data_IF_953635230960
#
_entry.id   IF_953635230960
#
_cell.length_a   1.000
_cell.length_b   1.000
_cell.length_c   1.000
_cell.angle_alpha   90.00
_cell.angle_beta   90.00
_cell.angle_gamma   90.00
#
_symmetry.space_group_name_H-M   'P 1'
#
loop_
_entity.id
_entity.type
_entity.pdbx_description
1 polymer ?
#
# COMPACT_ATOMS: atom_id res chain seq x y z
N UNK A 1 76.69 -15.07 14.50
CA UNK A 1 75.88 -15.54 13.86
C UNK A 1 74.72 -16.32 13.89
N UNK A 2 74.47 -16.26 15.70
CA UNK A 2 73.28 -17.34 16.17
C UNK A 2 71.86 -16.30 16.34
N UNK A 3 72.12 -15.37 15.85
CA UNK A 3 70.73 -13.81 16.45
C UNK A 3 69.13 -14.47 15.67
N UNK A 4 69.49 -14.40 14.31
CA UNK A 4 68.78 -14.51 13.01
C UNK A 4 68.06 -15.60 13.18
N UNK A 5 68.65 -17.01 13.30
CA UNK A 5 68.19 -18.01 13.45
C UNK A 5 66.77 -18.16 14.31
N UNK A 6 67.11 -18.02 15.26
CA UNK A 6 66.18 -17.56 16.82
C UNK A 6 64.95 -16.89 16.36
N UNK A 7 64.93 -15.71 15.68
CA UNK A 7 63.82 -14.85 14.84
C UNK A 7 63.45 -15.70 14.45
N UNK A 8 63.90 -16.16 13.39
CA UNK A 8 63.26 -17.31 12.03
C UNK A 8 62.25 -18.13 12.81
N UNK A 9 62.59 -18.89 13.53
CA UNK A 9 62.43 -20.03 13.86
C UNK A 9 61.16 -19.78 15.03
N UNK A 10 61.18 -18.59 15.71
CA UNK A 10 60.01 -17.28 16.87
C UNK A 10 58.59 -17.20 16.08
N UNK A 11 58.97 -16.40 14.54
CA UNK A 11 58.38 -16.00 13.66
C UNK A 11 57.09 -17.37 13.29
N UNK A 12 58.36 -18.23 12.51
CA UNK A 12 57.48 -19.29 12.24
C UNK A 12 56.71 -20.28 13.15
N UNK A 13 57.31 -20.39 14.67
CA UNK A 13 55.95 -20.54 15.57
C UNK A 13 54.91 -19.89 15.66
N UNK A 14 54.95 -18.65 15.95
CA UNK A 14 53.96 -17.88 15.77
C UNK A 14 52.75 -17.74 14.51
N UNK A 15 53.56 -18.43 13.70
CA UNK A 15 52.64 -18.50 12.30
C UNK A 15 51.95 -19.77 12.14
N UNK A 16 52.60 -20.55 12.95
CA UNK A 16 51.77 -22.02 13.20
C UNK A 16 50.56 -21.80 14.23
N UNK A 17 50.74 -20.95 14.84
CA UNK A 17 49.43 -20.53 15.93
C UNK A 17 48.45 -19.91 14.75
N UNK A 18 48.09 -19.67 13.97
CA UNK A 18 47.45 -18.68 13.20
C UNK A 18 46.30 -19.97 11.94
N UNK A 19 47.39 -20.70 11.69
CA UNK A 19 46.44 -21.57 10.66
C UNK A 19 44.82 -22.23 11.75
N UNK A 20 44.97 -22.41 12.98
CA UNK A 20 44.02 -23.10 13.31
C UNK A 20 42.85 -22.39 13.72
N UNK A 21 42.70 -20.85 13.21
CA UNK A 21 41.55 -20.12 13.51
C UNK A 21 40.37 -20.50 12.24
N UNK A 22 40.02 -20.85 12.30
CA UNK A 22 39.06 -20.96 11.44
C UNK A 22 37.71 -19.97 11.74
N UNK A 23 37.14 -19.04 10.92
CA UNK A 23 35.80 -18.51 11.86
C UNK A 23 34.84 -19.07 11.53
N UNK A 24 34.14 -19.85 12.62
CA UNK A 24 32.84 -20.75 12.60
C UNK A 24 31.84 -20.10 11.43
N UNK A 25 30.78 -21.23 10.76
CA UNK A 25 30.04 -20.74 9.15
C UNK A 25 28.80 -19.85 10.15
N UNK A 26 28.69 -18.20 9.23
CA UNK A 26 27.72 -17.78 9.69
C UNK A 26 26.28 -18.59 9.50
N UNK A 27 25.45 -18.84 10.40
CA UNK A 27 24.32 -18.76 10.06
C UNK A 27 24.09 -17.57 9.96
N UNK A 28 23.36 -17.41 8.88
CA UNK A 28 22.96 -16.15 8.31
C UNK A 28 20.78 -16.46 8.03
N UNK A 29 20.74 -15.90 9.25
CA UNK A 29 18.76 -15.41 9.34
C UNK A 29 18.58 -14.65 7.77
N UNK A 30 18.06 -15.40 7.15
CA UNK A 30 17.36 -14.42 5.87
C UNK A 30 15.93 -13.99 6.14
N UNK A 31 15.85 -13.29 6.68
CA UNK A 31 14.43 -12.10 6.87
C UNK A 31 13.80 -12.31 4.73
N UNK A 32 12.98 -12.96 4.36
CA UNK A 32 12.03 -12.23 3.43
C UNK A 32 10.92 -11.49 3.54
N UNK A 33 11.44 -10.09 3.37
CA UNK A 33 10.74 -9.27 3.38
C UNK A 33 9.68 -9.34 1.82
N UNK A 34 9.08 -9.93 2.29
CA UNK A 34 7.56 -10.13 1.11
C UNK A 34 6.98 -8.78 0.83
N UNK A 35 6.52 -8.46 -0.14
CA UNK A 35 6.09 -6.97 -0.78
C UNK A 35 4.50 -7.00 0.04
N UNK A 36 4.10 -5.43 0.15
CA UNK A 36 2.67 -5.22 0.51
C UNK A 36 1.71 -6.31 -0.27
N UNK A 37 0.42 -6.88 0.24
CA UNK A 37 -0.56 -6.80 -0.57
C UNK A 37 -1.29 -5.67 -0.31
N UNK A 38 -1.58 -5.25 -1.62
CA UNK A 38 -2.67 -4.60 -1.85
C UNK A 38 -3.68 -4.68 -2.78
N UNK A 39 -4.83 -5.21 -1.60
CA UNK A 39 -6.05 -6.01 -1.23
C UNK A 39 -7.50 -5.47 -2.12
N UNK A 40 -6.85 -3.80 -2.00
CA UNK A 40 -8.14 -2.87 -2.72
C UNK A 40 -7.48 -3.18 -4.52
N UNK A 41 -6.49 -2.85 -4.60
CA UNK A 41 -6.03 -2.31 -6.08
C UNK A 41 -7.17 -3.01 -7.04
N UNK A 42 -7.47 -4.09 -7.48
CA UNK A 42 -8.25 -4.70 -8.32
C UNK A 42 -9.54 -3.48 -8.25
N UNK A 43 -9.85 -3.27 -6.76
CA UNK A 43 -11.61 -3.24 -6.51
C UNK A 43 -11.42 -1.06 -6.92
N UNK A 44 -10.20 -1.07 -6.87
CA UNK A 44 -10.27 0.57 -6.67
C UNK A 44 -9.92 1.02 -8.36
N UNK A 45 -8.99 0.21 -8.76
CA UNK A 45 -9.11 0.45 -10.57
C UNK A 45 -10.77 0.22 -11.23
N UNK A 46 -11.54 -0.95 -11.01
CA UNK A 46 -12.69 -1.14 -11.58
C UNK A 46 -13.83 0.26 -11.16
N UNK A 47 -13.36 0.46 -9.55
CA UNK A 47 -14.54 2.16 -9.06
C UNK A 47 -14.03 2.79 -9.87
N UNK A 48 -12.92 3.05 -10.81
CA UNK A 48 -12.58 4.28 -11.00
C UNK A 48 -13.04 4.40 -12.47
N UNK A 49 -12.71 2.92 -13.25
CA UNK A 49 -13.71 2.73 -14.44
C UNK A 49 -14.86 3.07 -14.79
N UNK A 50 -15.97 2.67 -13.89
CA UNK A 50 -17.17 2.82 -13.58
C UNK A 50 -17.80 4.14 -13.52
N UNK A 51 -17.11 4.85 -12.27
CA UNK A 51 -17.54 6.03 -11.82
C UNK A 51 -16.65 7.50 -12.84
N UNK A 52 -15.74 7.23 -13.30
CA UNK A 52 -15.47 8.25 -14.14
C UNK A 52 -14.66 7.99 -15.31
N UNK A 53 -14.36 6.46 -15.82
CA UNK A 53 -13.20 6.39 -16.68
C UNK A 53 -11.97 6.27 -16.51
N UNK A 54 -11.24 6.35 -15.10
CA UNK A 54 -10.25 6.87 -14.53
C UNK A 54 -9.90 8.20 -15.22
N UNK A 55 -10.91 9.37 -14.99
CA UNK A 55 -10.68 10.49 -15.21
C UNK A 55 -10.62 11.14 -13.55
N UNK A 56 -9.14 11.30 -13.28
CA UNK A 56 -8.97 12.37 -11.61
C UNK A 56 -9.52 13.73 -12.17
N UNK A 57 -9.70 14.24 -13.20
CA UNK A 57 -10.47 15.72 -12.90
C UNK A 57 -12.42 15.92 -13.36
N UNK A 58 -12.30 14.83 -12.88
CA UNK A 58 -14.06 14.74 -13.36
C UNK A 58 -14.81 15.24 -12.24
N UNK A 59 -15.83 15.89 -12.68
CA UNK A 59 -16.93 16.45 -11.60
C UNK A 59 -17.93 16.56 -12.14
N UNK A 60 -18.99 16.09 -10.93
CA UNK A 60 -20.43 15.73 -11.37
C UNK A 60 -20.63 17.39 -10.40
N UNK A 61 -21.97 18.17 -11.30
CA UNK A 61 -21.93 19.56 -10.66
C UNK A 61 -23.58 19.11 -9.78
N UNK A 62 -24.45 17.99 -10.04
CA UNK A 62 -25.22 17.75 -9.42
C UNK A 62 -25.03 17.02 -8.14
N UNK A 63 -24.35 16.34 -7.93
CA UNK A 63 -24.14 15.34 -6.86
C UNK A 63 -23.08 16.44 -5.97
N UNK A 64 -22.21 17.45 -6.66
CA UNK A 64 -20.43 17.81 -6.32
C UNK A 64 -19.90 16.87 -5.85
N UNK A 65 -19.48 16.17 -6.94
CA UNK A 65 -18.65 14.84 -6.30
C UNK A 65 -17.53 15.23 -7.76
N UNK A 66 -16.86 14.70 -6.52
CA UNK A 66 -15.33 15.44 -7.45
C UNK A 66 -14.48 13.92 -7.51
N UNK A 67 -13.27 13.99 -8.52
CA UNK A 67 -12.20 13.20 -8.39
C UNK A 67 -12.35 11.84 -9.40
N UNK A 68 -11.41 11.30 -8.96
CA UNK A 68 -11.72 9.53 -10.14
C UNK A 68 -12.39 8.99 -8.86
N UNK A 69 -12.88 8.93 -7.69
CA UNK A 69 -13.95 7.89 -7.20
C UNK A 69 -15.02 8.74 -7.01
N UNK A 70 -15.67 9.92 -7.52
CA UNK A 70 -16.93 10.69 -7.43
C UNK A 70 -17.24 11.08 -6.05
N UNK A 71 -16.09 11.32 -4.82
CA UNK A 71 -16.66 11.82 -3.43
C UNK A 71 -16.77 12.61 -3.17
N UNK A 72 -18.47 12.73 -2.83
CA UNK A 72 -19.19 13.62 -2.72
C UNK A 72 -19.37 14.07 -1.38
N UNK A 73 -19.45 15.64 -0.76
CA UNK A 73 -18.61 16.73 0.39
C UNK A 73 -19.67 15.93 1.57
N UNK A 74 -20.64 15.53 2.13
CA UNK A 74 -21.10 14.34 2.78
C UNK A 74 -19.58 12.91 3.53
N UNK A 75 -18.91 12.66 2.56
CA UNK A 75 -18.15 11.56 2.83
C UNK A 75 -16.92 12.19 3.17
N UNK A 76 -16.62 13.51 2.37
CA UNK A 76 -15.01 14.06 2.76
C UNK A 76 -15.27 14.75 4.09
N UNK A 77 -16.51 15.23 4.65
CA UNK A 77 -17.13 16.30 5.64
C UNK A 77 -16.66 14.81 7.18
N UNK A 78 -16.80 13.81 6.41
CA UNK A 78 -17.18 12.56 7.73
C UNK A 78 -16.22 12.09 8.05
N UNK A 79 -15.06 11.77 7.05
CA UNK A 79 -13.77 11.60 6.88
C UNK A 79 -12.84 12.48 7.68
N UNK A 80 -12.97 13.86 7.27
CA UNK A 80 -12.31 14.80 7.85
C UNK A 80 -12.60 14.94 9.31
N UNK A 81 -14.10 14.53 9.50
CA UNK A 81 -14.62 14.51 11.12
C UNK A 81 -14.21 13.59 11.86
N UNK A 82 -13.86 12.32 11.20
CA UNK A 82 -13.26 11.05 11.63
C UNK A 82 -11.75 10.74 11.84
N UNK A 83 -10.84 11.59 11.00
CA UNK A 83 -9.09 11.51 11.43
C UNK A 83 -8.58 12.99 11.47
N UNK A 84 -9.37 14.08 11.73
CA UNK A 84 -8.94 15.07 12.09
C UNK A 84 -8.54 16.04 10.72
N UNK A 85 -8.31 15.94 9.60
CA UNK A 85 -8.34 16.04 8.28
C UNK A 85 -9.10 17.45 7.98
N UNK A 86 -8.61 18.02 6.83
CA UNK A 86 -8.59 19.48 6.66
C UNK A 86 -9.27 19.89 4.92
N UNK A 87 -9.19 18.74 4.67
CA UNK A 87 -9.20 18.40 2.97
C UNK A 87 -10.07 18.96 2.22
N UNK A 88 -10.27 19.94 1.81
CA UNK A 88 -11.02 20.55 0.53
C UNK A 88 -11.62 19.77 -0.58
N UNK A 89 -12.93 20.21 -1.26
CA UNK A 89 -13.62 19.74 -2.72
C UNK A 89 -12.40 19.75 -3.38
N UNK A 90 -11.70 20.63 -3.79
CA UNK A 90 -10.52 20.59 -4.69
C UNK A 90 -9.40 19.65 -4.07
N UNK A 91 -9.00 19.42 -3.26
CA UNK A 91 -8.04 18.47 -3.18
C UNK A 91 -8.18 17.06 -3.81
N UNK A 92 -9.53 16.37 -3.98
CA UNK A 92 -10.18 15.42 -4.39
C UNK A 92 -9.80 14.73 -6.00
N UNK A 93 -9.51 16.45 -6.35
CA UNK A 93 -8.79 16.38 -7.85
C UNK A 93 -6.96 15.38 -7.69
N UNK A 94 -6.77 15.39 -6.66
CA UNK A 94 -5.53 14.74 -6.93
C UNK A 94 -6.01 13.35 -6.17
N UNK A 95 -5.63 12.39 -6.64
CA UNK A 95 -5.45 10.25 -7.18
C UNK A 95 -5.15 10.20 -5.37
N UNK A 96 -3.93 10.77 -4.66
CA UNK A 96 -3.27 10.14 -3.86
C UNK A 96 -4.70 10.28 -2.74
N UNK A 97 -4.90 11.98 -3.09
CA UNK A 97 -5.76 12.30 -1.52
C UNK A 97 -6.89 11.30 -1.60
N UNK A 98 -7.77 11.15 -2.85
CA UNK A 98 -9.26 10.31 -3.28
C UNK A 98 -9.22 8.95 -2.75
N UNK A 99 -7.58 8.56 -3.60
CA UNK A 99 -7.25 7.26 -3.08
C UNK A 99 -6.87 7.17 -1.44
N UNK A 100 -6.69 7.59 -1.04
CA UNK A 100 -6.76 7.21 0.66
C UNK A 100 -7.94 7.73 1.30
N UNK A 101 -8.72 9.12 1.06
CA UNK A 101 -10.25 8.61 1.55
C UNK A 101 -11.15 7.56 1.47
N UNK A 102 -11.04 7.03 0.12
CA UNK A 102 -11.69 5.82 -0.45
C UNK A 102 -11.27 4.87 -0.02
N UNK A 103 -9.44 4.33 0.30
CA UNK A 103 -9.33 3.25 1.37
C UNK A 103 -9.84 3.01 2.71
N UNK A 104 -9.89 4.08 3.34
CA UNK A 104 -10.20 4.70 4.73
C UNK A 104 -11.22 4.45 5.06
N UNK A 105 -12.38 4.10 3.45
CA UNK A 105 -13.44 4.08 3.81
C UNK A 105 -13.73 2.24 3.51
N UNK A 106 -13.05 2.13 2.79
CA UNK A 106 -13.12 0.41 2.29
C UNK A 106 -12.60 -0.08 3.56
N UNK A 107 -11.89 0.02 4.60
CA UNK A 107 -11.24 -0.69 5.33
C UNK A 107 -12.09 -0.94 6.64
N UNK A 108 -12.98 0.11 7.04
CA UNK A 108 -13.75 -0.07 7.89
C UNK A 108 -15.27 -0.89 7.61
N UNK A 109 -15.08 -2.14 6.13
CA UNK A 109 -15.67 -2.91 5.86
C UNK A 109 -14.49 -4.36 5.85
N UNK A 110 -13.57 -4.18 5.27
CA UNK A 110 -12.63 -4.97 5.65
C UNK A 110 -12.42 -5.56 4.14
N UNK A 111 -11.00 -6.19 3.80
CA UNK A 111 -10.70 -6.58 2.06
C UNK A 111 -11.71 -8.19 1.44
N UNK A 112 -11.78 -8.31 2.00
CA UNK A 112 -13.08 -9.52 2.09
C UNK A 112 -14.22 -9.55 1.24
N UNK A 113 -15.07 -8.50 1.08
CA UNK A 113 -16.20 -8.23 0.34
C UNK A 113 -16.52 -7.08 -0.60
N UNK A 114 -15.84 -6.71 -1.51
CA UNK A 114 -15.86 -6.20 -2.48
C UNK A 114 -17.22 -5.28 -3.11
N UNK A 115 -18.23 -6.57 -3.18
CA UNK A 115 -19.79 -6.21 -3.18
C UNK A 115 -20.25 -5.52 -2.49
N UNK A 116 -20.00 -5.26 -1.00
CA UNK A 116 -20.03 -4.70 0.15
C UNK A 116 -19.41 -3.39 0.25
N UNK A 117 -18.46 -3.22 0.03
CA UNK A 117 -18.21 -2.04 -0.31
C UNK A 117 -18.19 -1.25 -1.18
N UNK A 118 -18.61 -1.70 -2.52
CA UNK A 118 -18.95 -1.11 -3.67
C UNK A 118 -20.67 -0.66 -3.79
N UNK A 119 -21.28 -1.55 -3.09
CA UNK A 119 -22.67 -0.87 -2.99
C UNK A 119 -23.01 -0.06 -2.02
N UNK A 120 -22.56 0.45 -0.67
CA UNK A 120 -21.79 1.25 -0.07
C UNK A 120 -21.13 2.46 -0.15
N UNK A 121 -20.68 2.19 -1.26
CA UNK A 121 -19.77 3.63 -1.89
C UNK A 121 -20.80 4.25 -2.54
N UNK A 122 -21.79 3.48 -3.62
CA UNK A 122 -22.51 4.06 -4.67
C UNK A 122 -23.62 4.82 -3.54
N UNK A 123 -24.06 3.84 -2.73
CA UNK A 123 -25.03 4.64 -1.92
C UNK A 123 -26.42 3.55 -1.19
N UNK A 124 -27.28 3.74 -1.10
CA UNK A 124 -28.54 2.42 -0.53
C UNK A 124 -29.60 2.75 -1.63
N UNK A 125 -30.27 1.65 -1.77
CA UNK A 125 -31.07 0.57 -2.85
C UNK A 125 -30.73 -0.08 -3.81
N UNK A 126 -31.77 -0.06 -4.95
CA UNK A 126 -32.29 -1.19 -5.80
C UNK A 126 -31.10 -0.64 -7.12
N UNK A 127 -30.54 0.79 -7.18
CA UNK A 127 -29.77 0.61 -8.27
C UNK A 127 -28.36 0.18 -7.94
N UNK A 128 -28.37 -0.21 -6.59
CA UNK A 128 -26.44 -0.39 -5.79
C UNK A 128 -26.40 -1.99 -6.31
N UNK A 129 -27.21 -2.72 -6.95
CA UNK A 129 -26.93 -4.19 -7.65
C UNK A 129 -26.47 -3.94 -9.37
N UNK A 130 -26.96 -2.94 -10.06
CA UNK A 130 -26.39 -2.51 -11.61
C UNK A 130 -25.12 -1.92 -11.29
N UNK A 131 -24.52 -1.33 -10.35
CA UNK A 131 -23.61 -0.74 -9.70
C UNK A 131 -22.34 -2.03 -10.05
N UNK A 132 -23.00 -2.75 -8.64
CA UNK A 132 -21.60 -3.85 -8.79
C UNK A 132 -21.87 -4.61 -9.25
N UNK A 133 -23.05 -4.86 -10.84
CA UNK A 133 -22.53 -5.93 -12.01
C UNK A 133 -21.72 -4.80 -13.04
N UNK A 134 -21.63 -3.67 -12.69
CA UNK A 134 -20.71 -2.79 -13.46
C UNK A 134 -19.07 -3.07 -13.30
N UNK A 135 -19.21 -2.66 -12.10
CA UNK A 135 -17.80 -3.17 -11.43
C UNK A 135 -17.11 -4.69 -11.37
N UNK A 136 -18.52 -5.25 -11.82
CA UNK A 136 -17.64 -6.83 -11.65
C UNK A 136 -16.57 -7.73 -13.03
N UNK A 137 -16.91 -6.52 -13.87
CA UNK A 137 -16.92 -6.67 -15.16
C UNK A 137 -15.16 -6.02 -15.52
N UNK A 138 -14.48 -5.21 -14.49
CA UNK A 138 -13.42 -4.62 -14.03
C UNK A 138 -12.38 -5.39 -13.31
N UNK A 139 -13.17 -6.26 -12.62
CA UNK A 139 -12.08 -7.39 -11.54
C UNK A 139 -11.63 -8.33 -11.55
#
# INVERSE_FOLDING_TARGET
>A
MPGNFKKIVFILLLMSFAFRVSAPSRESIIILVSRPIEPYKRLIKAIGIVETRSDTLAYNPIEKAAGYFQIRPIRLEDYNKRTGSNYIMKDLFNYDISEKIFLYFADQIGPYDFEQIAKKWNGSGHLTINYWKQIKKYL
#
